data_IF_693643264233
#
_entry.id   IF_693643264233
#
_cell.length_a   1.000
_cell.length_b   1.000
_cell.length_c   1.000
_cell.angle_alpha   90.00
_cell.angle_beta   90.00
_cell.angle_gamma   90.00
#
_symmetry.space_group_name_H-M   'P 1'
#
loop_
_entity.id
_entity.type
_entity.pdbx_description
1 polymer ?
#
# COMPACT_ATOMS: atom_id res chain seq x y z
N UNK A 1 11.88 -4.97 38.19
CA UNK A 1 13.08 -5.80 37.43
C UNK A 1 12.69 -5.71 36.14
N UNK A 2 13.62 -4.77 35.85
CA UNK A 2 13.73 -4.43 34.23
C UNK A 2 15.20 -4.78 33.69
N UNK A 3 15.03 -6.16 33.40
CA UNK A 3 16.06 -6.55 32.37
C UNK A 3 17.11 -5.74 31.33
N UNK A 4 17.65 -4.97 31.39
CA UNK A 4 18.62 -4.34 29.90
C UNK A 4 19.28 -5.33 29.23
N UNK A 5 19.13 -6.17 28.05
CA UNK A 5 19.76 -6.63 26.85
C UNK A 5 20.68 -5.68 25.73
N UNK A 6 22.00 -5.49 26.75
CA UNK A 6 22.76 -4.46 25.76
C UNK A 6 23.49 -5.95 24.92
N UNK A 7 23.54 -5.46 23.65
CA UNK A 7 24.60 -6.03 22.47
C UNK A 7 25.39 -5.43 21.90
N UNK A 8 26.43 -5.34 22.15
CA UNK A 8 27.56 -4.37 21.57
C UNK A 8 27.82 -4.84 20.05
N UNK A 9 27.63 -3.92 19.58
CA UNK A 9 28.30 -4.08 17.88
C UNK A 9 29.95 -3.82 18.05
N UNK A 10 30.50 -5.01 17.76
CA UNK A 10 32.14 -5.00 17.56
C UNK A 10 32.41 -4.60 16.38
N UNK A 11 32.65 -3.53 15.87
CA UNK A 11 33.58 -3.23 15.03
C UNK A 11 35.10 -4.15 14.81
N UNK A 12 35.51 -4.81 13.84
CA UNK A 12 36.72 -5.61 13.73
C UNK A 12 36.92 -4.61 12.10
N UNK A 13 38.32 -4.29 12.64
CA UNK A 13 38.79 -3.88 11.14
C UNK A 13 39.89 -4.81 10.42
N UNK A 14 39.55 -4.10 9.16
CA UNK A 14 41.04 -4.68 7.60
C UNK A 14 41.10 -5.38 7.35
N UNK A 15 40.33 -5.57 6.03
CA UNK A 15 41.73 -5.97 4.79
C UNK A 15 41.42 -5.64 3.70
N UNK A 16 42.69 -4.59 3.05
CA UNK A 16 42.38 -3.73 2.15
C UNK A 16 43.59 -4.15 1.24
N UNK A 17 42.85 -4.74 -0.11
CA UNK A 17 43.20 -4.62 -1.43
C UNK A 17 43.08 -3.85 -2.36
N UNK A 18 43.95 -2.59 -2.63
CA UNK A 18 43.69 -2.16 -3.74
C UNK A 18 43.88 -2.12 -5.02
N UNK A 19 42.90 -1.98 -6.76
CA UNK A 19 43.29 -1.89 -7.77
C UNK A 19 44.34 -1.40 -7.85
N UNK A 20 45.36 -1.42 -8.76
CA UNK A 20 46.37 -0.60 -9.63
C UNK A 20 45.87 0.19 -10.76
N UNK A 21 46.31 1.40 -10.83
CA UNK A 21 46.06 2.73 -11.46
C UNK A 21 47.42 3.36 -11.89
N UNK A 22 47.91 3.30 -13.29
CA UNK A 22 49.45 3.73 -13.59
C UNK A 22 49.57 5.08 -13.45
N UNK A 23 50.40 5.72 -13.87
CA UNK A 23 50.66 7.58 -13.40
C UNK A 23 50.28 8.15 -14.59
N UNK A 24 49.90 8.88 -13.76
CA UNK A 24 49.73 10.78 -14.55
C UNK A 24 49.78 12.21 -13.86
N UNK A 25 50.77 12.61 -13.89
CA UNK A 25 51.65 13.53 -13.08
C UNK A 25 50.41 14.67 -12.91
N UNK A 26 50.81 15.59 -11.90
CA UNK A 26 50.62 17.07 -11.38
C UNK A 26 50.09 17.57 -10.91
N UNK A 27 50.59 18.58 -10.08
CA UNK A 27 50.93 19.36 -8.81
C UNK A 27 50.07 19.41 -7.56
N UNK A 28 51.12 19.38 -6.53
CA UNK A 28 50.74 19.67 -4.76
C UNK A 28 49.84 21.07 -4.63
N UNK A 29 49.19 20.87 -4.15
CA UNK A 29 47.98 21.88 -3.03
C UNK A 29 49.38 21.50 -1.66
N UNK A 30 49.17 22.34 -0.51
CA UNK A 30 49.29 22.73 0.39
C UNK A 30 48.42 22.26 1.68
N UNK A 31 48.80 21.85 2.96
CA UNK A 31 47.91 21.26 3.55
C UNK A 31 46.66 22.10 4.78
N UNK A 32 45.90 21.72 4.66
CA UNK A 32 44.83 22.08 5.33
C UNK A 32 44.81 21.33 6.41
N UNK A 33 44.72 21.52 7.97
CA UNK A 33 44.58 20.93 9.12
C UNK A 33 43.34 20.22 9.13
N UNK A 34 43.20 19.40 10.08
CA UNK A 34 41.63 18.80 10.78
C UNK A 34 41.73 19.58 12.37
N UNK A 35 40.59 20.76 11.77
CA UNK A 35 40.24 21.28 13.60
C UNK A 35 39.40 19.64 14.06
N UNK A 36 40.02 19.27 15.02
CA UNK A 36 38.83 18.34 15.86
C UNK A 36 37.98 19.27 16.89
N UNK A 37 36.68 19.14 16.75
CA UNK A 37 35.85 19.75 17.91
C UNK A 37 34.80 18.59 19.03
N UNK A 38 35.63 18.36 19.68
CA UNK A 38 35.33 17.73 20.58
C UNK A 38 33.95 18.23 21.33
N UNK A 39 33.06 17.67 21.94
CA UNK A 39 31.92 18.24 22.76
C UNK A 39 31.91 17.00 23.64
N UNK A 40 32.31 16.80 24.69
CA UNK A 40 32.25 16.19 25.96
C UNK A 40 31.50 16.75 26.97
N UNK A 41 30.45 16.29 27.34
CA UNK A 41 29.48 16.54 29.00
C UNK A 41 28.82 15.37 29.15
N UNK A 42 29.64 14.61 30.04
CA UNK A 42 29.52 14.27 31.43
C UNK A 42 27.81 14.03 32.06
N UNK A 43 27.95 12.71 32.36
CA UNK A 43 27.28 12.11 33.01
C UNK A 43 27.21 12.44 34.63
N UNK A 44 26.92 13.06 35.62
CA UNK A 44 26.63 13.38 36.79
C UNK A 44 25.45 12.29 37.45
N UNK A 45 26.28 11.06 37.89
CA UNK A 45 25.47 10.09 39.04
C UNK A 45 25.50 10.85 40.54
N UNK A 46 23.91 11.47 41.15
CA UNK A 46 23.95 10.89 42.63
C UNK A 46 22.39 10.77 42.65
N UNK A 47 22.27 9.71 43.47
CA UNK A 47 21.58 9.65 44.49
C UNK A 47 22.19 10.30 45.79
N UNK A 48 21.28 10.65 46.68
CA UNK A 48 20.30 9.43 47.81
C UNK A 48 18.99 10.39 48.44
N UNK A 49 18.65 9.05 49.26
CA UNK A 49 17.83 9.13 50.40
C UNK A 49 16.71 9.98 50.79
N UNK A 50 15.58 9.61 51.40
CA UNK A 50 14.62 9.91 52.57
C UNK A 50 14.08 10.95 52.70
N UNK A 51 12.77 10.48 52.94
CA UNK A 51 12.09 11.01 54.02
C UNK A 51 10.47 11.33 53.84
N UNK A 52 9.21 10.90 54.42
CA UNK A 52 8.44 10.95 54.88
C UNK A 52 7.58 12.28 55.43
N UNK A 53 6.71 12.58 55.36
CA UNK A 53 5.42 12.13 56.26
C UNK A 53 3.76 12.47 55.58
N UNK A 54 3.26 11.76 56.11
CA UNK A 54 1.54 11.48 56.25
C UNK A 54 0.37 12.31 56.02
N UNK A 55 -0.34 11.57 55.92
CA UNK A 55 -1.98 12.01 56.42
C UNK A 55 -2.95 12.65 55.20
N UNK A 56 -4.20 12.19 54.71
CA UNK A 56 -5.40 12.16 56.14
C UNK A 56 -6.22 10.83 55.20
N UNK A 57 -6.89 10.23 55.79
CA UNK A 57 -7.93 9.49 55.57
C UNK A 57 -9.54 9.97 55.65
N UNK A 58 -10.10 9.18 55.04
CA UNK A 58 -11.11 8.83 55.69
C UNK A 58 -12.16 8.07 54.36
N UNK A 59 -12.29 6.54 55.07
CA UNK A 59 -13.41 5.90 54.12
C UNK A 59 -14.76 5.76 54.53
N UNK A 60 -15.58 5.74 53.94
CA UNK A 60 -17.19 5.06 54.37
C UNK A 60 -17.80 4.29 53.49
N UNK A 61 -18.57 2.80 53.93
CA UNK A 61 -19.08 1.84 53.17
C UNK A 61 -20.14 1.87 53.44
N UNK A 62 -21.28 0.88 52.78
CA UNK A 62 -22.53 0.40 52.93
C UNK A 62 -23.52 1.06 51.97
N UNK A 63 -24.55 0.32 51.47
CA UNK A 63 -24.79 -0.68 51.89
C UNK A 63 -26.24 -1.64 50.55
N UNK A 64 -26.38 -2.43 51.01
CA UNK A 64 -27.56 -2.87 49.69
C UNK A 64 -28.71 -3.23 50.14
N UNK A 65 -29.96 -3.09 49.15
CA UNK A 65 -31.33 -3.27 49.61
C UNK A 65 -31.84 -3.12 47.97
N UNK A 66 -32.33 -4.51 47.65
CA UNK A 66 -33.03 -4.96 46.71
C UNK A 66 -34.57 -4.50 47.40
N UNK A 67 -35.51 -4.15 45.79
CA UNK A 67 -36.69 -4.07 46.04
C UNK A 67 -37.16 -4.66 44.53
N UNK A 68 -38.07 -5.52 44.80
CA UNK A 68 -39.11 -6.12 43.79
C UNK A 68 -40.47 -5.77 43.72
N UNK A 69 -41.15 -5.85 43.05
CA UNK A 69 -42.43 -5.93 42.15
C UNK A 69 -43.10 -4.63 41.97
N UNK A 70 -43.40 -4.51 40.75
CA UNK A 70 -45.37 -5.01 40.74
C UNK A 70 -45.67 -4.61 38.93
N UNK A 71 -46.34 -5.19 38.37
CA UNK A 71 -46.66 -4.48 37.02
C UNK A 71 -48.03 -4.02 37.07
N UNK A 72 -48.45 -3.07 36.31
CA UNK A 72 -50.20 -2.60 35.46
C UNK A 72 -49.95 -1.81 34.46
N UNK A 73 -50.09 -2.12 33.40
CA UNK A 73 -50.98 -0.90 32.39
C UNK A 73 -50.86 0.41 32.01
N UNK A 74 -50.59 0.70 31.06
CA UNK A 74 -51.24 1.64 29.78
C UNK A 74 -51.38 3.64 29.90
N UNK A 75 -51.27 3.67 28.72
CA UNK A 75 -51.92 4.95 28.23
C UNK A 75 -51.42 6.66 27.85
N UNK A 76 -50.53 6.57 27.07
CA UNK A 76 -49.79 7.52 26.07
C UNK A 76 -50.03 9.07 26.43
N UNK A 77 -49.88 10.29 25.72
CA UNK A 77 -49.08 10.71 24.60
C UNK A 77 -47.95 11.48 24.53
N UNK A 78 -47.27 11.64 23.70
CA UNK A 78 -46.58 12.72 23.26
C UNK A 78 -45.30 13.17 24.02
N UNK A 79 -44.03 13.31 23.29
CA UNK A 79 -43.17 14.34 23.07
C UNK A 79 -41.73 13.99 22.31
N UNK A 80 -41.52 14.82 21.24
CA UNK A 80 -40.40 14.82 20.70
C UNK A 80 -39.43 13.75 19.99
N UNK A 81 -40.21 13.09 18.67
CA UNK A 81 -39.67 12.81 17.63
C UNK A 81 -38.08 13.96 17.61
N UNK A 82 -36.69 13.52 18.18
CA UNK A 82 -35.63 14.37 18.09
C UNK A 82 -35.49 13.98 16.28
N UNK A 83 -35.43 15.19 15.65
CA UNK A 83 -35.51 15.37 14.04
C UNK A 83 -33.67 15.50 13.95
N UNK A 84 -33.44 14.19 14.92
CA UNK A 84 -31.69 13.47 13.95
C UNK A 84 -32.09 13.57 12.56
N UNK A 85 -31.39 14.61 11.95
CA UNK A 85 -31.17 14.75 10.46
C UNK A 85 -30.16 13.27 10.25
N UNK A 86 -30.59 11.95 9.13
CA UNK A 86 -29.65 11.41 9.01
C UNK A 86 -28.43 11.55 8.98
N UNK A 87 -27.53 11.45 9.68
CA UNK A 87 -26.19 11.80 9.60
C UNK A 87 -25.95 10.54 7.83
N UNK A 88 -25.71 11.32 6.82
CA UNK A 88 -25.08 10.67 5.71
C UNK A 88 -23.82 9.76 6.64
N UNK A 89 -24.25 8.83 6.53
CA UNK A 89 -23.14 7.64 7.01
C UNK A 89 -22.03 7.38 6.10
N UNK A 90 -20.88 7.71 5.76
CA UNK A 90 -20.24 7.65 4.87
C UNK A 90 -20.25 6.50 3.96
N UNK A 91 -20.80 6.33 2.97
CA UNK A 91 -21.61 5.38 2.22
C UNK A 91 -20.75 4.45 1.91
N UNK A 92 -20.77 3.15 2.68
CA UNK A 92 -20.02 2.32 2.72
C UNK A 92 -19.16 1.66 1.53
N UNK A 93 -18.30 1.40 1.30
CA UNK A 93 -17.49 1.21 0.05
C UNK A 93 -18.06 -0.04 -0.65
N UNK A 94 -19.10 0.14 -1.55
CA UNK A 94 -19.37 -1.42 -2.55
C UNK A 94 -18.24 -2.05 -2.86
N UNK A 95 -17.40 -2.23 -2.39
CA UNK A 95 -16.50 -2.91 -3.11
C UNK A 95 -17.04 -4.70 -3.80
N UNK A 96 -16.87 -3.95 -5.15
CA UNK A 96 -17.92 -5.13 -6.35
C UNK A 96 -17.19 -6.01 -6.77
N UNK A 97 -17.77 -7.33 -6.88
CA UNK A 97 -17.02 -8.26 -7.65
C UNK A 97 -17.53 -9.91 -6.64
N UNK A 98 -16.95 -10.86 -7.46
CA UNK A 98 -17.46 -11.98 -6.64
C UNK A 98 -15.98 -12.87 -6.11
N UNK A 99 -15.52 -11.85 -6.12
CA UNK A 99 -13.80 -12.45 -4.93
C UNK A 99 -13.93 -11.77 -4.13
N UNK A 100 -14.85 -10.56 -3.92
CA UNK A 100 -14.79 -9.19 -2.76
C UNK A 100 -15.79 -9.93 -1.74
N UNK A 101 -16.24 -11.32 -2.20
CA UNK A 101 -17.69 -11.92 -0.98
C UNK A 101 -16.16 -12.75 -0.08
N UNK A 102 -15.17 -12.90 -0.67
CA UNK A 102 -14.08 -13.88 0.49
C UNK A 102 -13.23 -12.75 0.76
N UNK A 103 -13.33 -11.43 1.39
CA UNK A 103 -12.60 -10.53 1.91
C UNK A 103 -12.52 -10.66 3.30
N UNK A 104 -11.54 -10.48 4.45
CA UNK A 104 -12.41 -10.57 6.08
C UNK A 104 -13.17 -9.33 6.19
N UNK A 105 -14.11 -9.56 7.23
CA UNK A 105 -15.00 -8.78 7.35
C UNK A 105 -14.17 -7.49 8.23
N UNK A 106 -15.20 -6.18 8.11
CA UNK A 106 -15.18 -4.90 8.86
C UNK A 106 -14.09 -5.00 9.94
N UNK A 107 -13.04 -4.17 10.30
CA UNK A 107 -12.09 -4.63 11.30
C UNK A 107 -10.87 -5.46 11.56
N UNK A 108 -11.09 -6.37 10.69
CA UNK A 108 -9.38 -7.28 10.61
C UNK A 108 -8.43 -6.46 9.23
N UNK A 109 -7.50 -7.29 9.44
CA UNK A 109 -6.31 -6.39 8.67
C UNK A 109 -6.70 -7.01 7.16
N UNK A 110 -6.77 -5.95 6.58
CA UNK A 110 -7.23 -6.54 5.01
C UNK A 110 -8.20 -5.92 4.68
N UNK A 111 -9.38 -5.66 5.75
CA UNK A 111 -10.61 -5.44 5.55
C UNK A 111 -10.89 -3.95 4.71
N UNK A 112 -11.47 -3.89 3.95
CA UNK A 112 -12.09 -2.29 2.99
C UNK A 112 -11.71 -1.23 3.92
N UNK A 113 -12.18 -1.10 5.04
CA UNK A 113 -12.03 -0.06 6.03
C UNK A 113 -10.44 0.23 7.11
N UNK A 114 -10.03 -0.91 6.95
CA UNK A 114 -8.69 -0.95 7.04
C UNK A 114 -7.46 -0.21 6.10
N UNK A 115 -7.74 -0.75 5.12
CA UNK A 115 -6.92 0.38 4.09
C UNK A 115 -7.09 1.56 4.14
N UNK A 116 -8.51 2.08 4.15
CA UNK A 116 -8.41 3.78 3.76
C UNK A 116 -7.46 4.35 4.50
N UNK A 117 -6.89 4.57 5.49
CA UNK A 117 -6.04 5.21 6.05
C UNK A 117 -4.44 4.52 5.94
N UNK A 118 -4.02 3.56 4.77
CA UNK A 118 -2.99 3.01 4.82
C UNK A 118 -2.56 3.55 3.73
N UNK A 119 -1.19 3.36 3.12
CA UNK A 119 -0.58 3.62 1.97
C UNK A 119 -0.62 2.88 1.15
N UNK A 120 -0.76 3.10 -0.57
CA UNK A 120 -0.42 2.33 -1.21
C UNK A 120 -0.48 1.11 -1.61
N UNK A 121 1.43 1.20 -1.14
CA UNK A 121 2.03 0.41 -1.42
C UNK A 121 1.76 -0.89 -0.20
N UNK A 122 1.32 -0.65 1.01
CA UNK A 122 0.73 -1.06 2.18
C UNK A 122 -0.19 -2.44 1.78
N UNK A 123 -1.86 -1.28 0.76
CA UNK A 123 -2.95 -1.70 0.68
C UNK A 123 -2.74 -2.97 -0.08
N UNK A 124 -1.68 -2.70 -1.39
CA UNK A 124 -1.79 -3.73 -2.23
C UNK A 124 -0.96 -4.98 -1.53
N UNK A 125 -0.02 -5.04 -0.48
CA UNK A 125 0.57 -6.13 0.29
C UNK A 125 -0.42 -7.02 1.13
N UNK A 126 -2.21 -6.66 1.70
CA UNK A 126 -2.57 -7.14 1.55
C UNK A 126 -3.76 -7.85 0.89
N UNK A 127 -3.93 -7.75 -0.34
CA UNK A 127 -4.47 -8.62 -1.51
C UNK A 127 -3.66 -9.57 -2.23
N UNK A 128 -3.76 -11.06 -1.53
CA UNK A 128 -3.44 -12.47 -1.97
C UNK A 128 -2.94 -12.53 -3.36
N UNK A 129 -3.90 -12.00 -4.23
CA UNK A 129 -3.86 -12.50 -5.77
C UNK A 129 -3.02 -10.87 -6.56
N UNK A 130 -2.41 -10.08 -5.54
CA UNK A 130 -1.56 -9.07 -6.37
C UNK A 130 0.06 -8.62 -5.67
N UNK A 131 0.06 -10.45 -5.71
CA UNK A 131 1.97 -10.24 -4.63
C UNK A 131 2.98 -10.38 -6.03
N UNK A 132 2.44 -10.79 -7.39
CA UNK A 132 3.78 -9.91 -8.35
C UNK A 132 3.62 -8.57 -8.37
N UNK A 133 2.33 -8.19 -8.46
CA UNK A 133 2.37 -6.84 -8.77
C UNK A 133 3.03 -6.39 -7.68
N UNK A 134 3.17 -6.06 -6.66
CA UNK A 134 3.52 -5.75 -5.09
C UNK A 134 4.43 -5.76 -5.14
N UNK A 135 5.78 -6.89 -5.95
CA UNK A 135 7.05 -6.88 -5.99
C UNK A 135 7.54 -6.30 -6.87
N UNK A 136 6.91 -5.97 -7.94
CA UNK A 136 7.11 -5.61 -9.13
C UNK A 136 7.44 -3.79 -8.76
N UNK A 137 5.90 -3.25 -8.28
CA UNK A 137 6.09 -1.75 -7.63
C UNK A 137 7.19 -1.64 -6.51
N UNK A 138 7.70 -3.00 -5.62
CA UNK A 138 9.16 -2.49 -4.56
C UNK A 138 10.29 -2.20 -5.35
N UNK A 139 10.09 -3.36 -6.72
CA UNK A 139 11.91 -4.24 -7.23
C UNK A 139 11.99 -2.63 -8.19
N UNK A 140 10.91 -2.28 -8.54
CA UNK A 140 11.45 -0.60 -9.17
C UNK A 140 11.18 0.80 -8.65
N UNK A 141 10.88 0.59 -7.38
CA UNK A 141 11.13 1.57 -6.36
C UNK A 141 9.53 2.94 -7.02
N UNK A 142 8.24 2.34 -7.41
CA UNK A 142 7.67 3.03 -7.79
C UNK A 142 6.41 3.55 -6.65
N UNK A 143 6.75 2.38 -5.46
CA UNK A 143 6.20 2.87 -4.01
C UNK A 143 6.70 4.40 -3.42
N UNK A 144 7.79 4.67 -4.23
CA UNK A 144 7.51 6.35 -3.88
C UNK A 144 6.72 7.26 -4.21
N UNK A 145 6.60 6.83 -6.02
CA UNK A 145 5.55 7.62 -6.64
C UNK A 145 4.04 7.33 -5.60
N UNK A 146 3.92 6.38 -5.23
CA UNK A 146 2.54 5.83 -5.00
C UNK A 146 2.26 6.93 -3.64
N UNK A 147 2.64 7.60 -3.51
CA UNK A 147 2.81 8.27 -2.13
C UNK A 147 1.68 9.12 -1.55
N UNK A 148 0.53 9.06 -1.02
CA UNK A 148 -0.61 9.42 -0.45
C UNK A 148 -0.67 11.00 -0.45
N UNK A 149 0.17 11.82 -1.34
CA UNK A 149 -0.20 13.17 -1.13
C UNK A 149 -0.60 13.75 -2.82
N UNK A 150 -0.83 12.36 -3.28
CA UNK A 150 -1.34 12.98 -5.00
C UNK A 150 -2.46 11.50 -5.09
N UNK A 151 -3.76 11.90 -5.32
CA UNK A 151 -5.22 10.94 -5.52
C UNK A 151 -4.78 10.23 -6.96
N UNK A 152 -4.18 8.84 -6.43
CA UNK A 152 -4.17 8.08 -7.77
C UNK A 152 -5.12 7.32 -7.79
N UNK A 153 -5.22 6.74 -9.21
CA UNK A 153 -5.89 5.26 -9.24
C UNK A 153 -4.90 3.46 -9.61
N UNK A 154 -4.84 3.03 -9.16
CA UNK A 154 -4.33 2.24 -9.52
C UNK A 154 -5.39 0.86 -9.91
N UNK A 155 -4.88 0.30 -11.31
CA UNK A 155 -5.31 -0.22 -12.09
C UNK A 155 -4.62 -1.88 -11.61
N UNK A 156 -4.89 -2.39 -10.70
CA UNK A 156 -3.71 -4.08 -10.28
C UNK A 156 -4.00 -4.62 -11.09
N UNK A 157 -3.37 -5.64 -12.06
CA UNK A 157 -3.47 -6.97 -12.74
C UNK A 157 -3.23 -8.00 -11.74
N UNK A 158 -4.01 -9.36 -11.69
CA UNK A 158 -3.93 -10.08 -10.91
C UNK A 158 -2.70 -10.92 -11.17
N UNK A 159 -2.09 -11.99 -10.41
CA UNK A 159 -0.71 -12.48 -10.68
C UNK A 159 -0.96 -13.49 -11.48
N UNK A 160 -2.43 -14.39 -11.90
CA UNK A 160 -3.04 -15.15 -13.43
C UNK A 160 -2.86 -14.03 -14.19
N UNK A 161 -2.73 -12.95 -14.01
CA UNK A 161 -3.15 -11.86 -15.82
C UNK A 161 -1.45 -11.71 -15.91
N UNK A 162 -0.16 -11.82 -15.22
CA UNK A 162 0.77 -11.74 -15.10
C UNK A 162 1.29 -12.85 -15.59
N UNK A 163 1.04 -14.36 -15.48
CA UNK A 163 1.25 -15.23 -16.16
C UNK A 163 0.45 -15.95 -17.43
N UNK A 164 -0.35 -15.24 -17.41
CA UNK A 164 -0.89 -14.59 -18.86
C UNK A 164 -0.39 -14.07 -19.95
N UNK A 165 0.27 -13.10 -19.44
CA UNK A 165 1.08 -12.05 -20.13
C UNK A 165 2.70 -12.65 -20.44
N UNK A 166 3.73 -12.92 -19.37
CA UNK A 166 4.61 -12.89 -19.08
C UNK A 166 5.10 -14.73 -18.84
N UNK A 167 5.96 -15.05 -19.49
CA UNK A 167 6.98 -16.63 -19.34
C UNK A 167 7.34 -15.95 -17.78
N UNK A 168 7.66 -17.08 -16.92
CA UNK A 168 7.95 -16.96 -15.60
C UNK A 168 9.53 -16.52 -15.90
N UNK A 169 9.88 -16.80 -16.95
CA UNK A 169 11.47 -16.77 -16.88
C UNK A 169 12.05 -14.68 -17.91
N UNK A 170 10.67 -14.47 -18.42
CA UNK A 170 10.65 -13.19 -19.22
C UNK A 170 10.59 -11.70 -17.68
N UNK A 171 9.63 -12.41 -16.94
CA UNK A 171 9.40 -11.65 -15.65
C UNK A 171 10.30 -11.65 -14.43
N UNK A 172 11.04 -12.84 -14.49
CA UNK A 172 12.31 -12.89 -13.83
C UNK A 172 13.22 -11.91 -14.22
N UNK A 173 13.42 -11.71 -15.27
CA UNK A 173 14.42 -10.86 -16.14
C UNK A 173 13.95 -9.33 -16.13
N UNK A 174 12.38 -9.34 -16.35
CA UNK A 174 11.71 -7.74 -16.18
C UNK A 174 12.47 -7.28 -14.83
N UNK A 175 12.19 -8.27 -13.75
CA UNK A 175 12.05 -7.73 -12.07
C UNK A 175 13.49 -7.81 -11.83
N UNK A 176 14.66 -8.76 -12.35
CA UNK A 176 16.31 -8.48 -11.67
C UNK A 176 17.00 -7.64 -12.78
N UNK A 177 16.17 -7.51 -14.05
CA UNK A 177 17.82 -6.84 -14.85
C UNK A 177 17.30 -5.74 -15.59
N UNK A 178 15.46 -5.55 -15.57
CA UNK A 178 14.91 -4.45 -16.91
C UNK A 178 14.29 -4.09 -16.01
N UNK A 179 14.41 -3.14 -14.92
CA UNK A 179 13.50 -2.75 -14.01
C UNK A 179 12.90 -1.49 -14.37
N UNK A 180 13.37 -0.89 -15.31
CA UNK A 180 13.40 0.80 -15.92
C UNK A 180 12.05 0.40 -17.25
N UNK A 181 12.08 -0.86 -17.67
CA UNK A 181 11.25 -1.65 -18.79
C UNK A 181 9.88 -1.43 -17.91
N UNK A 182 10.19 -2.12 -16.77
CA UNK A 182 8.85 -3.02 -15.73
C UNK A 182 8.30 -1.45 -14.98
N UNK A 183 9.00 -0.57 -14.76
CA UNK A 183 8.33 0.42 -14.40
C UNK A 183 7.44 0.89 -15.48
N UNK A 184 8.04 1.32 -16.60
CA UNK A 184 7.11 1.89 -17.79
C UNK A 184 5.86 1.35 -17.90
N UNK A 185 5.72 0.06 -17.95
CA UNK A 185 4.87 -0.83 -17.69
C UNK A 185 3.79 -0.69 -16.19
N UNK A 186 4.34 -0.66 -15.17
CA UNK A 186 3.51 -0.34 -13.86
C UNK A 186 3.06 1.01 -13.99
N UNK A 187 3.99 1.79 -14.94
CA UNK A 187 3.01 3.48 -14.98
C UNK A 187 1.49 3.71 -15.78
N UNK A 188 1.74 2.26 -16.73
CA UNK A 188 0.31 2.12 -17.48
C UNK A 188 -0.84 1.48 -16.92
N UNK A 189 -0.66 1.28 -15.34
CA UNK A 189 -1.60 0.95 -14.84
C UNK A 189 -1.91 2.26 -13.64
N UNK A 190 -1.37 3.06 -13.93
CA UNK A 190 -1.60 4.06 -13.18
C UNK A 190 -2.13 5.22 -13.74
N UNK A 191 -3.50 5.23 -12.60
CA UNK A 191 -4.04 7.02 -13.77
C UNK A 191 -4.53 8.02 -12.41
N UNK A 192 -4.17 9.47 -13.41
CA UNK A 192 -4.23 10.54 -11.78
C UNK A 192 -5.53 10.70 -11.68
N UNK A 193 -6.00 11.03 -10.15
CA UNK A 193 -7.22 11.03 -9.65
C UNK A 193 -7.51 9.76 -9.11
N UNK A 194 -8.08 10.01 -8.00
CA UNK A 194 -8.71 8.74 -7.25
C UNK A 194 -10.13 8.72 -7.37
N UNK A 195 -10.22 8.07 -8.74
CA UNK A 195 -11.73 7.53 -9.54
C UNK A 195 -12.34 6.61 -9.21
N UNK A 196 -12.87 6.53 -8.54
CA UNK A 196 -14.24 5.38 -8.56
C UNK A 196 -14.76 4.46 -9.75
N UNK A 197 -15.05 3.33 -9.74
CA UNK A 197 -15.00 2.52 -11.27
C UNK A 197 -16.51 3.42 -12.36
N UNK A 198 -17.81 4.18 -11.45
CA UNK A 198 -18.73 4.44 -11.89
C UNK A 198 -17.91 6.00 -12.66
N UNK A 199 -17.18 6.56 -11.97
CA UNK A 199 -16.21 8.00 -12.76
C UNK A 199 -15.19 7.44 -13.73
N UNK A 200 -14.56 6.38 -13.68
CA UNK A 200 -13.94 5.56 -14.79
C UNK A 200 -15.08 5.44 -16.27
N UNK A 201 -16.10 4.82 -15.66
CA UNK A 201 -17.14 4.89 -16.71
C UNK A 201 -17.21 6.14 -17.37
N UNK A 202 -17.96 6.80 -16.71
CA UNK A 202 -18.58 8.22 -16.83
C UNK A 202 -17.74 8.74 -17.51
N UNK A 203 -16.48 8.89 -17.32
CA UNK A 203 -15.45 9.67 -17.83
C UNK A 203 -15.08 9.18 -19.55
N UNK A 204 -15.49 7.89 -19.20
CA UNK A 204 -14.98 7.27 -20.98
C UNK A 204 -13.65 6.88 -21.69
N UNK A 205 -12.79 7.99 -21.29
CA UNK A 205 -11.50 7.72 -21.63
C UNK A 205 -10.93 8.28 -20.40
N UNK A 206 -9.42 7.50 -20.33
CA UNK A 206 -8.66 8.04 -19.29
C UNK A 206 -7.34 7.72 -19.66
N UNK A 207 -6.16 8.91 -19.16
CA UNK A 207 -4.94 8.72 -19.99
C UNK A 207 -4.14 7.80 -18.33
N UNK A 208 -3.44 7.18 -18.74
CA UNK A 208 -2.00 6.09 -17.66
C UNK A 208 -0.84 7.72 -17.19
N UNK A 209 0.00 7.08 -16.48
CA UNK A 209 1.35 8.40 -16.22
C UNK A 209 1.93 7.75 -16.66
N UNK A 210 1.99 6.70 -17.70
CA UNK A 210 2.76 6.60 -19.15
C UNK A 210 2.65 6.96 -20.25
N UNK A 211 1.04 7.93 -19.95
CA UNK A 211 1.29 8.46 -21.50
C UNK A 211 -0.18 7.90 -22.32
N UNK A 212 -0.47 6.72 -21.85
CA UNK A 212 -1.62 5.64 -22.60
C UNK A 212 -3.06 6.00 -22.46
N UNK A 213 -3.67 6.51 -23.26
CA UNK A 213 -4.99 6.45 -22.93
C UNK A 213 -5.58 4.85 -23.53
N UNK A 214 -6.59 4.80 -21.92
CA UNK A 214 -7.82 3.91 -22.17
C UNK A 214 -9.16 4.27 -22.38
N UNK A 215 -9.51 3.14 -23.17
CA UNK A 215 -11.05 3.46 -23.46
C UNK A 215 -11.60 2.55 -22.19
N UNK A 216 -12.72 3.12 -21.15
CA UNK A 216 -13.51 2.50 -20.29
C UNK A 216 -14.90 2.50 -20.32
N UNK A 217 -15.42 1.17 -20.73
CA UNK A 217 -16.89 1.31 -20.84
C UNK A 217 -17.70 0.45 -19.46
N UNK A 218 -18.65 0.73 -19.56
CA UNK A 218 -19.25 -0.12 -18.61
C UNK A 218 -19.23 -1.91 -18.52
N UNK A 219 -19.22 -2.84 -17.74
CA UNK A 219 -18.94 -4.48 -17.82
C UNK A 219 -19.55 -4.74 -16.74
N UNK A 220 -20.69 -5.23 -16.63
CA UNK A 220 -21.29 -5.90 -15.40
C UNK A 220 -21.48 -4.95 -14.07
N UNK A 221 -20.96 -5.03 -13.23
CA UNK A 221 -20.76 -4.20 -12.03
C UNK A 221 -19.60 -3.82 -11.80
N UNK A 222 -19.02 -3.70 -12.68
CA UNK A 222 -17.34 -3.32 -13.31
C UNK A 222 -17.06 -1.98 -14.13
N UNK A 223 -15.83 -2.20 -14.94
CA UNK A 223 -15.15 -1.76 -16.05
C UNK A 223 -14.71 -2.66 -16.94
N UNK A 224 -14.95 -1.89 -18.31
CA UNK A 224 -13.82 -2.70 -18.81
C UNK A 224 -12.42 -1.75 -19.81
N UNK A 225 -11.67 -1.58 -19.71
CA UNK A 225 -10.64 -1.20 -19.76
C UNK A 225 -9.68 -1.42 -21.42
N UNK A 226 -9.65 -0.99 -22.37
CA UNK A 226 -9.13 -1.07 -23.88
C UNK A 226 -7.59 -0.04 -23.83
N UNK A 227 -6.67 -0.39 -24.46
CA UNK A 227 -5.61 0.09 -24.74
C UNK A 227 -6.21 0.68 -26.11
N UNK A 228 -6.09 2.52 -26.51
CA UNK A 228 -6.22 2.79 -27.76
C UNK A 228 -4.88 3.12 -28.09
N UNK A 229 -4.89 2.66 -29.95
CA UNK A 229 -4.15 2.71 -30.57
C UNK A 229 -2.99 1.37 -30.76
N UNK A 230 -2.94 -0.22 -29.77
CA UNK A 230 -2.89 -0.94 -30.29
C UNK A 230 -3.31 -2.01 -31.01
N UNK A 231 -3.08 -2.31 -32.35
CA UNK A 231 -3.74 -3.06 -33.26
C UNK A 231 -3.89 -4.41 -32.71
N UNK A 232 -2.35 -5.06 -32.03
CA UNK A 232 -2.23 -6.10 -31.67
C UNK A 232 -3.00 -7.04 -30.60
N UNK A 233 -3.84 -6.10 -29.44
CA UNK A 233 -4.46 -6.11 -28.53
C UNK A 233 -5.93 -6.29 -28.36
N UNK A 234 -6.39 -6.16 -29.31
CA UNK A 234 -8.06 -5.57 -29.72
C UNK A 234 -8.99 -7.03 -29.22
N UNK A 235 -8.29 -8.33 -28.80
CA UNK A 235 -9.33 -9.33 -28.32
C UNK A 235 -8.85 -9.29 -27.15
N UNK A 236 -7.86 -8.73 -26.17
CA UNK A 236 -7.85 -8.83 -25.01
C UNK A 236 -8.39 -7.76 -24.21
N UNK A 237 -9.36 -7.46 -24.11
CA UNK A 237 -9.97 -6.51 -22.73
C UNK A 237 -9.58 -6.85 -21.32
N UNK A 238 -9.09 -5.69 -21.09
CA UNK A 238 -9.03 -5.40 -19.38
C UNK A 238 -10.30 -5.55 -19.07
N UNK A 239 -10.69 -6.10 -17.70
CA UNK A 239 -11.90 -6.31 -17.07
C UNK A 239 -11.71 -5.94 -15.44
N UNK A 240 -12.49 -5.01 -14.41
CA UNK A 240 -11.96 -5.17 -13.37
C UNK A 240 -12.98 -6.25 -12.80
N UNK A 241 -12.18 -7.41 -12.06
CA UNK A 241 -12.67 -8.23 -11.27
C UNK A 241 -13.18 -7.86 -10.14
N UNK A 242 -12.29 -6.75 -9.05
CA UNK A 242 -12.82 -6.23 -7.79
C UNK A 242 -12.39 -4.99 -8.39
N UNK A 243 -13.66 -3.53 -7.76
CA UNK A 243 -13.63 -2.64 -7.82
C UNK A 243 -13.79 -1.74 -6.47
N UNK A 244 -13.14 -0.60 -6.57
CA UNK A 244 -13.36 -0.02 -5.45
C UNK A 244 -12.98 -0.02 -4.33
N UNK A 245 -11.57 -0.12 -4.13
CA UNK A 245 -10.34 -0.20 -2.66
C UNK A 245 -10.03 0.76 -2.54
N UNK A 246 -10.46 1.64 -0.90
CA UNK A 246 -9.71 2.73 -0.45
C UNK A 246 -8.51 2.60 -0.08
N UNK A 247 -7.61 3.21 -0.38
CA UNK A 247 -6.37 3.18 -0.12
C UNK A 247 -6.58 4.75 0.83
N UNK A 248 -5.21 5.10 1.42
CA UNK A 248 -5.07 6.63 1.57
C UNK A 248 -4.58 7.42 0.71
N UNK A 249 -4.78 8.31 -0.06
CA UNK A 249 -4.67 9.12 -1.64
C UNK A 249 -4.82 8.10 -2.50
N UNK A 250 -5.33 6.86 -2.75
CA UNK A 250 -5.80 6.20 -4.09
C UNK A 250 -6.50 5.07 -3.84
N UNK A 251 -6.85 4.60 -5.18
CA UNK A 251 -8.03 4.09 -5.11
C UNK A 251 -7.52 2.68 -6.30
N UNK A 252 -7.75 1.21 -5.82
CA UNK A 252 -7.37 0.08 -6.39
C UNK A 252 -8.20 -0.31 -6.64
N UNK A 253 -7.93 -0.58 -8.32
CA UNK A 253 -9.10 -1.82 -9.17
C UNK A 253 -8.52 -2.93 -9.56
N UNK A 254 -8.93 -4.04 -9.19
CA UNK A 254 -7.84 -5.14 -9.77
C UNK A 254 -8.85 -5.74 -10.97
N UNK A 255 -7.95 -5.71 -11.86
CA UNK A 255 -8.14 -6.46 -13.64
C UNK A 255 -7.46 -7.31 -13.81
N UNK A 256 -7.92 -8.04 -14.89
CA UNK A 256 -7.83 -9.55 -15.15
C UNK A 256 -7.14 -9.87 -16.35
N UNK A 257 -5.81 -8.61 -16.34
CA UNK A 257 -5.12 -8.59 -17.46
C UNK A 257 -4.37 -7.45 -17.39
N UNK A 258 -3.12 -7.77 -18.29
CA UNK A 258 -1.55 -6.52 -17.65
C UNK A 258 -2.25 -5.64 -19.23
N UNK A 259 -1.98 -4.17 -18.22
CA UNK A 259 -1.99 -2.96 -19.42
C UNK A 259 -0.61 -2.79 -19.58
N UNK A 260 -0.44 -2.44 -21.18
CA UNK A 260 0.66 -1.67 -21.78
C UNK A 260 1.20 -2.91 -22.89
N UNK A 261 2.10 -2.22 -23.34
CA UNK A 261 3.01 -2.31 -24.97
C UNK A 261 3.57 -3.61 -24.78
N UNK A 262 4.00 -3.67 -23.74
CA UNK A 262 5.26 -5.07 -23.70
C UNK A 262 4.72 -6.23 -24.53
N UNK A 263 5.14 -6.97 -24.95
CA UNK A 263 5.02 -7.94 -25.66
C UNK A 263 4.48 -8.80 -24.87
N UNK A 264 3.68 -10.54 -25.49
CA UNK A 264 3.23 -11.25 -24.54
C UNK A 264 4.38 -12.56 -24.52
N UNK A 265 4.74 -12.91 -24.02
CA UNK A 265 6.11 -14.42 -23.71
C UNK A 265 5.31 -15.43 -23.27
N UNK A 266 4.24 -15.37 -22.62
CA UNK A 266 3.77 -16.58 -22.23
C UNK A 266 3.18 -17.47 -23.27
N UNK A 267 3.84 -19.15 -22.85
CA UNK A 267 3.77 -19.76 -24.28
C UNK A 267 4.72 -19.75 -25.52
N UNK A 268 5.56 -19.17 -25.06
CA UNK A 268 6.70 -19.17 -25.95
C UNK A 268 8.39 -19.85 -25.78
N UNK A 269 7.97 -20.84 -24.49
CA UNK A 269 8.78 -21.40 -23.77
C UNK A 269 8.85 -23.10 -24.60
N UNK A 270 7.82 -22.94 -25.37
CA UNK A 270 7.87 -24.40 -26.44
C UNK A 270 8.31 -24.97 -27.79
N UNK A 271 9.00 -23.88 -28.09
CA UNK A 271 9.55 -23.52 -29.32
C UNK A 271 10.97 -23.18 -29.65
N UNK A 272 11.92 -24.01 -28.75
CA UNK A 272 13.28 -24.17 -28.71
C UNK A 272 13.03 -25.67 -28.88
N UNK A 273 13.26 -25.72 -30.54
CA UNK A 273 13.87 -27.32 -31.04
C UNK A 273 15.30 -27.02 -30.81
N UNK A 274 15.57 -27.97 -29.56
CA UNK A 274 17.11 -28.20 -29.82
C UNK A 274 17.92 -28.99 -30.41
N UNK A 275 18.55 -28.41 -31.48
CA UNK A 275 19.94 -28.89 -32.23
C UNK A 275 20.87 -29.17 -31.90
#
# INVERSE_FOLDING_TARGET
MVRSSSSAHACEPLNLVPPFVPAGRIRARPAGTPQCSGVETTVIDTLPLTATPARRATTLAGAALAVLIAAAGCTGPDSARDGGTPAVAPRAVSVTGSLCDQLPADGEPGSPDSLVGQPADQALGWIPVLTTFEAAVRATGLAEELTPTADVTILAPTDDAFAAKFSRSHLDELLLHDTDTLRGLLRDHLVSGALPVAELVSAGTVTTLAGTDLAVTAHGDGARLDVRGDGDHADAHAETVCADYRAAGARIHVINQVLGTLPTTAGDEDDHPAH
#
